data_IF_651092144680
#
_entry.id   IF_651092144680
#
_cell.length_a   1.000
_cell.length_b   1.000
_cell.length_c   1.000
_cell.angle_alpha   90.00
_cell.angle_beta   90.00
_cell.angle_gamma   90.00
#
_symmetry.space_group_name_H-M   'P 1'
#
loop_
_entity.id
_entity.type
_entity.pdbx_description
1 polymer ?
#
# COMPACT_ATOMS: atom_id res chain seq x y z
N UNK A 1 -34.65 8.72 22.55
CA UNK A 1 -34.15 9.11 21.41
C UNK A 1 -34.31 7.35 20.89
N UNK A 2 -34.63 6.94 20.08
CA UNK A 2 -34.78 5.92 19.58
C UNK A 2 -33.32 5.10 19.06
N UNK A 3 -33.46 3.75 18.63
CA UNK A 3 -32.07 3.10 18.83
C UNK A 3 -31.44 3.34 17.16
N UNK A 4 -32.12 3.75 16.85
CA UNK A 4 -31.66 4.37 15.23
C UNK A 4 -31.62 5.48 14.97
N UNK A 5 -31.86 6.51 15.46
CA UNK A 5 -31.59 7.77 16.14
C UNK A 5 -29.82 7.58 16.13
N UNK A 6 -29.86 6.73 17.44
CA UNK A 6 -28.46 7.08 17.90
C UNK A 6 -27.73 6.11 17.10
N UNK A 7 -28.25 5.56 16.32
CA UNK A 7 -27.21 4.68 15.28
C UNK A 7 -26.94 5.68 14.23
N UNK A 8 -27.58 5.96 13.32
CA UNK A 8 -27.17 7.32 12.49
C UNK A 8 -26.25 8.33 12.79
N UNK A 9 -26.54 8.99 14.11
CA UNK A 9 -25.68 9.93 14.87
C UNK A 9 -24.27 9.59 14.94
N UNK A 10 -23.86 8.29 15.50
CA UNK A 10 -22.79 7.49 15.78
C UNK A 10 -21.97 6.99 14.37
N UNK A 11 -23.21 6.40 12.89
CA UNK A 11 -22.40 6.17 11.67
C UNK A 11 -22.25 7.78 11.32
N UNK A 12 -22.77 8.82 11.21
CA UNK A 12 -22.53 9.96 10.64
C UNK A 12 -20.94 10.22 11.18
N UNK A 13 -20.66 10.33 12.75
CA UNK A 13 -19.68 10.67 13.41
C UNK A 13 -18.06 9.53 12.68
N UNK A 14 -18.76 8.40 12.21
CA UNK A 14 -17.90 7.27 11.93
C UNK A 14 -18.07 6.56 10.79
N UNK A 15 -17.47 7.26 9.77
CA UNK A 15 -17.51 7.76 7.82
C UNK A 15 -17.28 6.18 7.55
N UNK A 16 -15.93 5.97 8.62
CA UNK A 16 -15.46 4.34 8.21
C UNK A 16 -16.21 3.20 8.23
N UNK A 17 -17.37 3.16 8.68
CA UNK A 17 -18.35 2.16 8.86
C UNK A 17 -19.01 1.62 7.52
N UNK A 18 -18.96 2.86 6.76
CA UNK A 18 -19.54 2.79 5.44
C UNK A 18 -18.72 1.89 4.45
N UNK A 19 -17.84 2.03 4.58
CA UNK A 19 -16.25 1.57 3.66
C UNK A 19 -16.18 -0.44 4.65
N UNK A 20 -16.27 -0.09 5.76
CA UNK A 20 -16.58 -1.75 6.61
C UNK A 20 -17.70 -2.42 5.80
N UNK A 21 -18.48 -2.05 6.18
CA UNK A 21 -20.12 -2.67 5.85
C UNK A 21 -19.85 -3.09 4.30
N UNK A 22 -19.33 -1.86 3.08
CA UNK A 22 -18.88 -2.38 1.73
C UNK A 22 -18.02 -3.37 1.50
N UNK A 23 -17.44 -3.40 2.01
CA UNK A 23 -16.28 -4.41 2.31
C UNK A 23 -16.98 -5.70 2.31
N UNK A 24 -17.49 -5.91 4.07
CA UNK A 24 -18.56 -6.96 4.24
C UNK A 24 -19.73 -7.36 3.49
N UNK A 25 -20.46 -6.82 2.68
CA UNK A 25 -21.42 -6.98 1.99
C UNK A 25 -20.75 -8.06 0.37
N UNK A 26 -19.58 -7.14 0.18
CA UNK A 26 -19.08 -7.81 -1.47
C UNK A 26 -18.43 -8.79 -1.08
N UNK A 27 -18.10 -8.92 0.01
CA UNK A 27 -17.29 -10.26 0.89
C UNK A 27 -18.72 -11.50 0.69
N UNK A 28 -19.43 -10.97 1.54
CA UNK A 28 -20.57 -12.15 1.20
C UNK A 28 -21.15 -12.72 -0.07
N UNK A 29 -21.17 -11.49 -0.94
CA UNK A 29 -22.20 -11.98 -2.64
C UNK A 29 -21.15 -12.58 -2.84
N UNK A 30 -19.67 -12.31 -3.17
CA UNK A 30 -18.59 -12.91 -3.25
C UNK A 30 -18.53 -14.31 -3.13
N UNK A 31 -18.76 -14.56 -1.64
CA UNK A 31 -18.50 -16.34 -1.04
C UNK A 31 -20.00 -16.90 -1.92
N UNK A 32 -20.97 -16.21 -2.08
CA UNK A 32 -22.69 -16.64 -2.16
C UNK A 32 -22.02 -17.22 -3.88
N UNK A 33 -21.88 -16.25 -4.60
CA UNK A 33 -21.45 -16.36 -6.45
C UNK A 33 -20.50 -17.63 -6.60
N UNK A 34 -19.59 -17.11 -5.49
CA UNK A 34 -18.66 -18.73 -5.95
C UNK A 34 -18.43 -19.82 -5.47
N UNK A 35 -19.63 -19.71 -4.23
CA UNK A 35 -19.52 -20.88 -2.94
C UNK A 35 -18.48 -21.42 -2.39
N UNK A 36 -17.71 -20.24 -2.23
CA UNK A 36 -16.50 -20.34 -1.28
C UNK A 36 -16.46 -19.42 0.15
N UNK A 37 -17.44 -19.90 1.06
CA UNK A 37 -17.11 -19.54 2.17
C UNK A 37 -15.46 -19.21 3.29
N UNK A 38 -14.87 -18.51 3.00
CA UNK A 38 -13.27 -18.50 3.52
C UNK A 38 -12.99 -17.08 4.29
N UNK A 39 -12.72 -17.89 5.81
CA UNK A 39 -12.41 -16.40 6.32
C UNK A 39 -10.71 -15.86 6.66
N UNK A 40 -10.23 -16.93 5.57
CA UNK A 40 -8.61 -16.67 5.10
C UNK A 40 -8.68 -15.77 4.44
N UNK A 41 -9.77 -15.71 3.60
CA UNK A 41 -9.69 -14.44 2.26
C UNK A 41 -10.07 -13.13 2.95
N UNK A 42 -10.99 -13.05 3.94
CA UNK A 42 -11.06 -11.58 5.01
C UNK A 42 -9.58 -11.31 5.60
N UNK A 43 -9.20 -12.24 5.89
CA UNK A 43 -7.50 -11.85 6.71
C UNK A 43 -6.82 -11.13 5.70
N UNK A 44 -6.75 -11.78 4.74
CA UNK A 44 -5.77 -11.55 3.64
C UNK A 44 -5.99 -9.85 2.83
N UNK A 45 -7.49 -9.41 3.15
CA UNK A 45 -7.79 -8.53 2.94
C UNK A 45 -7.36 -7.94 4.26
N UNK A 46 -7.37 -7.88 5.30
CA UNK A 46 -7.51 -6.86 6.15
C UNK A 46 -5.82 -6.80 5.98
N UNK A 47 -4.94 -7.90 5.81
CA UNK A 47 -3.83 -7.29 5.74
C UNK A 47 -2.91 -6.49 4.66
N UNK A 48 -3.52 -6.42 3.27
CA UNK A 48 -3.44 -5.45 2.33
C UNK A 48 -4.22 -4.26 2.97
N UNK A 49 -5.37 -4.17 3.32
CA UNK A 49 -5.66 -2.68 3.75
C UNK A 49 -4.65 -2.08 5.22
N UNK A 50 -3.83 -3.08 5.92
CA UNK A 50 -2.93 -2.75 6.98
C UNK A 50 -1.79 -1.85 5.94
N UNK A 51 -1.64 -2.52 5.24
CA UNK A 51 -0.58 -2.01 4.51
C UNK A 51 -1.17 -0.48 3.74
N UNK A 52 -2.09 -0.58 3.67
CA UNK A 52 -2.82 0.85 2.54
C UNK A 52 -2.98 1.78 3.79
N UNK A 53 -3.10 1.12 5.08
CA UNK A 53 -3.57 2.29 6.15
C UNK A 53 -2.38 3.02 6.44
N UNK A 54 -1.38 2.66 6.62
CA UNK A 54 0.10 3.23 6.98
C UNK A 54 0.25 3.90 5.74
N UNK A 55 0.30 3.75 4.78
CA UNK A 55 0.21 4.43 3.17
C UNK A 55 -0.62 5.74 3.47
N UNK A 56 -1.61 5.00 3.68
CA UNK A 56 -2.74 6.70 3.54
C UNK A 56 -2.54 7.65 4.82
N UNK A 57 -2.25 6.57 6.09
CA UNK A 57 -1.97 8.03 7.02
C UNK A 57 -0.51 8.88 6.49
N UNK A 58 0.31 8.38 5.91
CA UNK A 58 1.46 8.73 4.95
C UNK A 58 0.67 10.17 3.76
N UNK A 59 0.24 9.65 3.18
CA UNK A 59 -0.94 10.52 2.15
C UNK A 59 -1.36 11.46 2.92
N UNK A 60 -2.05 11.18 4.25
CA UNK A 60 -2.47 12.42 4.77
C UNK A 60 -1.09 13.45 5.10
N UNK A 61 -0.89 13.61 5.21
CA UNK A 61 0.34 14.60 5.14
C UNK A 61 0.67 14.96 4.21
N UNK A 62 0.57 14.67 2.88
CA UNK A 62 0.67 15.08 1.32
C UNK A 62 -0.49 15.99 1.40
N UNK A 63 -1.54 15.62 1.59
CA UNK A 63 -3.12 16.30 1.09
C UNK A 63 -3.31 17.62 2.12
N UNK A 64 -2.66 17.61 3.55
CA UNK A 64 -3.25 18.16 4.25
C UNK A 64 -1.89 19.52 4.81
N UNK A 65 -0.65 18.78 4.63
CA UNK A 65 0.60 20.26 4.72
C UNK A 65 0.56 20.93 3.13
N UNK A 66 0.31 19.64 2.07
CA UNK A 66 0.33 20.71 0.66
C UNK A 66 -1.19 21.88 0.32
N UNK A 67 -1.55 21.65 -0.72
CA UNK A 67 -2.86 22.58 -1.38
C UNK A 67 -3.70 21.57 -2.05
N UNK A 68 -3.37 20.59 -0.88
CA UNK A 68 -4.63 19.13 -1.21
C UNK A 68 -4.35 18.27 -2.49
N UNK A 69 -2.53 18.37 -2.90
CA UNK A 69 -2.38 17.41 -3.56
C UNK A 69 -2.23 15.99 -3.04
N UNK A 70 -2.47 14.89 -4.13
CA UNK A 70 -2.41 13.40 -3.54
C UNK A 70 -0.95 13.41 -4.88
N UNK A 71 -0.64 12.57 -4.04
CA UNK A 71 0.65 11.06 -4.80
C UNK A 71 -0.09 10.37 -5.56
N UNK A 72 0.05 10.20 -6.69
CA UNK A 72 -0.81 8.72 -7.47
C UNK A 72 0.61 7.69 -7.70
N UNK A 73 1.59 8.20 -7.50
CA UNK A 73 2.82 7.16 -7.70
C UNK A 73 3.17 6.22 -6.76
N UNK A 74 2.02 6.20 -5.81
CA UNK A 74 2.88 5.48 -4.66
C UNK A 74 2.49 4.03 -4.49
N UNK A 75 1.50 3.83 -5.68
CA UNK A 75 1.43 1.80 -6.12
C UNK A 75 2.84 1.72 -6.54
N UNK A 76 3.22 2.57 -7.89
CA UNK A 76 4.42 2.19 -8.40
C UNK A 76 5.64 2.34 -7.44
N UNK A 77 5.84 2.65 -6.55
CA UNK A 77 6.82 3.67 -5.42
C UNK A 77 6.68 2.03 -4.59
N UNK A 78 5.72 1.70 -4.32
CA UNK A 78 5.51 0.33 -3.30
C UNK A 78 6.27 -0.67 -4.59
N UNK A 79 5.31 -1.15 -5.62
CA UNK A 79 5.87 -1.93 -6.54
C UNK A 79 7.47 -2.31 -6.47
N UNK A 80 8.11 -1.46 -6.77
CA UNK A 80 9.36 -0.66 -7.16
C UNK A 80 10.24 -1.00 -5.65
N UNK A 81 9.73 -0.41 -4.16
CA UNK A 81 10.58 -0.58 -3.79
C UNK A 81 10.52 -2.27 -3.44
N UNK A 82 9.57 -3.05 -3.60
CA UNK A 82 9.73 -4.46 -3.40
C UNK A 82 10.38 -5.42 -4.41
N UNK A 83 10.60 -4.61 -5.53
CA UNK A 83 11.99 -5.41 -6.52
C UNK A 83 12.93 -5.20 -6.25
N UNK A 84 13.33 -3.33 -5.48
CA UNK A 84 14.69 -3.24 -5.43
C UNK A 84 14.79 -4.09 -3.96
N UNK A 85 14.42 -4.34 -2.96
CA UNK A 85 14.19 -4.84 -1.71
C UNK A 85 14.99 -6.62 -2.17
N UNK A 86 14.07 -7.19 -3.24
CA UNK A 86 14.47 -8.20 -3.67
C UNK A 86 15.67 -8.94 -4.41
N UNK A 87 16.42 -7.71 -5.06
CA UNK A 87 17.30 -7.53 -5.75
C UNK A 87 18.27 -7.32 -4.60
N UNK A 88 18.31 -6.77 -3.57
CA UNK A 88 19.50 -6.54 -2.64
C UNK A 88 19.11 -7.49 -1.58
N UNK A 89 18.01 -7.94 -1.13
CA UNK A 89 18.07 -9.03 0.49
C UNK A 89 18.87 -10.57 -0.45
N UNK A 90 17.93 -10.78 -1.94
CA UNK A 90 18.80 -11.70 -2.86
C UNK A 90 18.88 -13.49 -0.92
N UNK A 91 17.26 -13.31 -0.65
CA UNK A 91 17.10 -14.03 0.03
C UNK A 91 18.03 -14.20 1.21
N UNK A 92 18.86 -13.53 1.77
CA UNK A 92 19.63 -13.64 2.94
C UNK A 92 19.11 -12.57 3.94
N UNK A 93 19.12 -12.99 5.37
CA UNK A 93 19.22 -12.30 6.25
C UNK A 93 20.04 -11.16 6.35
N UNK A 94 21.40 -11.13 6.49
CA UNK A 94 22.42 -10.84 6.67
C UNK A 94 21.93 -9.23 5.60
N UNK A 95 21.24 -9.28 4.24
CA UNK A 95 20.99 -8.08 4.05
C UNK A 95 19.83 -7.56 3.95
N UNK A 96 19.10 -8.06 4.93
CA UNK A 96 18.36 -7.11 4.90
C UNK A 96 17.92 -5.88 5.51
N UNK A 97 18.42 -5.37 6.33
CA UNK A 97 18.44 -4.04 6.61
C UNK A 97 19.09 -3.60 5.33
N UNK A 98 20.33 -3.71 4.57
CA UNK A 98 20.40 -2.88 3.24
C UNK A 98 19.04 -3.06 2.25
N UNK A 99 18.53 -4.16 1.90
CA UNK A 99 17.51 -3.98 1.49
C UNK A 99 16.51 -2.97 1.75
N UNK A 100 16.05 -2.88 3.03
CA UNK A 100 15.11 -1.76 3.69
C UNK A 100 15.85 -0.67 3.55
N UNK A 101 16.89 -0.10 3.68
CA UNK A 101 17.55 1.14 3.41
C UNK A 101 17.34 1.21 1.99
N UNK A 102 17.42 0.55 1.07
CA UNK A 102 17.29 0.81 -0.46
C UNK A 102 15.95 1.19 -0.51
N UNK A 103 15.00 0.48 -0.01
CA UNK A 103 13.65 1.06 -0.58
C UNK A 103 13.35 2.15 0.29
N UNK A 104 13.57 2.49 1.49
CA UNK A 104 13.37 3.69 2.35
C UNK A 104 14.44 5.24 1.17
N UNK A 105 15.45 4.80 0.76
CA UNK A 105 15.99 6.11 -0.20
C UNK A 105 14.95 5.95 -1.09
N UNK A 106 14.63 5.01 -1.86
CA UNK A 106 13.87 5.23 -2.94
C UNK A 106 12.73 5.83 -2.87
N UNK A 107 11.77 5.71 -1.79
CA UNK A 107 10.83 6.21 -1.98
C UNK A 107 11.25 7.64 -1.35
N UNK A 108 11.84 8.19 -0.74
CA UNK A 108 12.75 9.08 -0.41
C UNK A 108 12.84 10.12 -2.10
N UNK A 109 13.95 9.39 -2.62
CA UNK A 109 13.99 10.19 -3.92
C UNK A 109 12.97 10.39 -4.87
N UNK A 110 12.00 9.41 -4.74
CA UNK A 110 10.94 9.91 -5.43
C UNK A 110 9.77 10.85 -5.09
N UNK A 111 9.87 10.64 -3.88
CA UNK A 111 9.39 12.21 -3.08
C UNK A 111 9.82 13.48 -3.28
N UNK A 112 10.91 13.59 -2.60
CA UNK A 112 11.68 14.56 -3.64
C UNK A 112 11.80 14.75 -4.88
N UNK A 113 11.78 14.16 -5.93
CA UNK A 113 11.32 14.21 -7.52
C UNK A 113 9.82 14.88 -7.47
N UNK A 114 8.87 14.29 -6.75
CA UNK A 114 8.04 14.63 -6.88
C UNK A 114 7.39 16.22 -6.47
N UNK A 115 8.23 16.18 -5.47
CA UNK A 115 8.01 17.49 -4.49
C UNK A 115 8.57 18.59 -5.56
N UNK A 116 9.89 18.49 -6.19
CA UNK A 116 10.46 19.46 -7.45
C UNK A 116 9.57 19.47 -8.69
N UNK A 117 8.82 18.59 -8.84
CA UNK A 117 8.34 19.12 -10.13
C UNK A 117 7.02 19.09 -9.86
N UNK A 118 6.07 19.07 -8.43
CA UNK A 118 5.13 20.45 -8.47
C UNK A 118 5.27 21.14 -7.57
N UNK A 119 6.14 21.74 -6.52
CA UNK A 119 6.72 22.47 -5.79
C UNK A 119 7.59 23.63 -6.59
N UNK A 120 8.79 22.84 -7.13
CA UNK A 120 9.34 23.65 -7.53
C UNK A 120 9.07 24.21 -9.52
N UNK A 121 8.47 23.27 -10.20
CA UNK A 121 8.24 23.50 -11.47
C UNK A 121 7.15 23.72 -11.78
N UNK A 122 5.85 23.75 -10.81
CA UNK A 122 4.47 23.96 -10.77
C UNK A 122 3.81 23.51 -11.92
N UNK A 123 4.52 22.06 -11.64
CA UNK A 123 3.51 21.34 -12.61
C UNK A 123 2.05 20.71 -11.74
N UNK A 124 0.91 20.45 -12.09
CA UNK A 124 -0.20 20.00 -11.00
C UNK A 124 0.41 18.59 -10.97
N UNK A 125 -0.71 18.52 -9.68
CA UNK A 125 0.61 17.54 -8.87
C UNK A 125 -0.24 15.81 -9.46
N UNK A 126 -1.35 15.30 -9.75
CA UNK A 126 -2.09 14.79 -10.28
C UNK A 126 -1.04 14.55 -11.78
N UNK A 127 -0.87 15.32 -12.47
CA UNK A 127 -0.14 15.17 -13.33
C UNK A 127 1.37 14.62 -13.45
N UNK A 128 1.92 15.18 -12.61
CA UNK A 128 3.49 15.05 -12.38
C UNK A 128 3.59 13.86 -11.54
N UNK A 129 2.90 13.34 -10.76
CA UNK A 129 2.85 12.00 -9.98
C UNK A 129 2.40 10.85 -10.64
N UNK A 130 1.34 10.99 -11.41
CA UNK A 130 1.16 9.77 -12.71
C UNK A 130 2.03 9.17 -13.49
N UNK A 131 2.79 11.00 -13.78
CA UNK A 131 3.82 10.28 -14.54
C UNK A 131 5.06 9.87 -13.96
N UNK A 132 5.60 10.21 -12.89
CA UNK A 132 6.45 9.45 -11.84
C UNK A 132 5.89 7.87 -11.98
N UNK A 133 4.62 7.96 -11.91
CA UNK A 133 4.24 6.67 -11.48
C UNK A 133 4.22 5.69 -13.03
N UNK A 134 3.98 6.47 -13.59
CA UNK A 134 4.86 5.41 -15.04
C UNK A 134 5.99 5.12 -15.21
N UNK A 135 6.96 5.77 -15.24
CA UNK A 135 8.44 5.74 -15.68
C UNK A 135 8.87 4.89 -14.25
N UNK A 136 8.14 4.94 -13.07
CA UNK A 136 8.43 3.61 -11.95
C UNK A 136 8.15 2.20 -12.51
N UNK A 137 6.64 2.34 -13.05
CA UNK A 137 5.89 1.25 -13.30
C UNK A 137 6.94 0.41 -14.38
N UNK A 138 7.46 1.47 -15.33
CA UNK A 138 8.36 0.75 -16.42
C UNK A 138 9.85 0.45 -16.00
N UNK A 139 10.40 0.64 -14.64
CA UNK A 139 11.53 0.76 -14.03
C UNK A 139 11.53 -0.83 -13.35
N UNK A 140 10.17 -0.56 -12.71
CA UNK A 140 10.00 -2.10 -12.36
C UNK A 140 9.69 -3.28 -13.16
N UNK A 141 9.05 -3.00 -14.68
CA UNK A 141 9.50 -3.73 -16.03
C UNK A 141 10.84 -4.10 -16.19
N UNK A 142 11.81 -3.27 -16.16
CA UNK A 142 12.70 -3.51 -16.64
C UNK A 142 14.06 -4.32 -15.32
N UNK A 143 13.55 -4.24 -14.26
CA UNK A 143 13.96 -4.92 -12.94
C UNK A 143 13.49 -6.12 -12.60
N UNK A 144 12.31 -6.31 -13.12
CA UNK A 144 11.87 -7.95 -13.41
C UNK A 144 12.82 -9.20 -13.86
N UNK A 145 13.69 -8.62 -15.38
CA UNK A 145 14.30 -9.40 -15.96
C UNK A 145 15.75 -9.67 -15.07
N UNK A 146 16.48 -8.94 -14.17
CA UNK A 146 17.07 -8.85 -13.32
C UNK A 146 16.73 -10.55 -12.20
N UNK A 147 15.84 -10.64 -11.52
CA UNK A 147 15.51 -10.23 -10.65
C UNK A 147 15.41 -12.91 -11.07
N UNK A 148 16.61 -13.36 -10.49
CA UNK A 148 17.67 -14.74 -11.37
C UNK A 148 15.99 -15.73 -9.83
N UNK A 149 15.73 -15.29 -8.85
CA UNK A 149 14.14 -15.71 -8.53
C UNK A 149 13.59 -15.10 -7.32
N UNK A 150 12.55 -15.55 -7.24
CA UNK A 150 11.91 -14.90 -5.82
C UNK A 150 12.46 -15.66 -4.48
N UNK A 151 13.30 -15.10 -4.41
CA UNK A 151 14.04 -15.47 -3.02
C UNK A 151 14.40 -14.50 -1.68
N UNK A 152 13.29 -15.29 -0.89
CA UNK A 152 13.15 -14.04 0.24
C UNK A 152 13.84 -14.49 1.52
N UNK A 153 14.47 -13.49 2.63
CA UNK A 153 14.52 -14.11 3.43
C UNK A 153 14.02 -14.60 4.54
N UNK A 154 14.41 -15.25 5.58
CA UNK A 154 13.92 -16.53 6.18
C UNK A 154 13.21 -15.73 7.93
N UNK A 155 13.97 -14.48 8.04
CA UNK A 155 13.46 -13.56 8.99
C UNK A 155 12.29 -12.84 8.13
N UNK A 156 12.21 -12.61 7.37
CA UNK A 156 11.30 -11.09 6.71
C UNK A 156 10.01 -12.83 6.12
N UNK A 157 10.58 -13.75 5.82
CA UNK A 157 8.81 -14.71 5.72
C UNK A 157 8.44 -14.79 6.69
N UNK A 158 9.20 -14.91 8.14
CA UNK A 158 8.57 -15.25 9.90
C UNK A 158 7.80 -14.19 9.55
N UNK A 159 8.19 -13.13 10.11
CA UNK A 159 7.35 -12.12 10.16
C UNK A 159 6.02 -11.51 9.26
N UNK A 160 6.46 -11.72 8.07
CA UNK A 160 5.09 -11.52 7.21
C UNK A 160 4.36 -12.68 7.35
N UNK A 161 4.79 -13.99 7.55
CA UNK A 161 3.48 -14.94 7.60
C UNK A 161 3.23 -15.63 9.29
N UNK A 162 3.91 -14.70 10.25
CA UNK A 162 3.27 -15.41 11.36
C UNK A 162 1.75 -15.16 11.32
N UNK A 163 1.31 -16.33 11.92
CA UNK A 163 -0.29 -16.10 12.71
C UNK A 163 -0.52 -16.07 13.82
N UNK A 164 -1.54 -15.02 14.40
CA UNK A 164 -1.40 -15.39 15.73
C UNK A 164 -2.95 -15.89 16.24
N UNK A 165 -2.51 -17.41 16.54
CA UNK A 165 -4.17 -17.78 16.47
C UNK A 165 -4.36 -18.37 15.59
N UNK A 166 -3.76 -18.87 14.13
CA UNK A 166 -3.59 -19.48 13.09
C UNK A 166 -4.64 -18.80 12.35
N UNK A 167 -4.79 -17.54 12.56
CA UNK A 167 -5.30 -16.42 11.87
C UNK A 167 -4.52 -15.23 11.52
#
# INVERSE_FOLDING_TARGET
MNAFATFGLWAQRNRWIWAALGVLILWLVLSIVTSRFSLSSLSGVILSASFLTVVGIGQMFVVTTGRGNIDLSVASVITLSAFVALLTIKGQDANLAIGVVAAILLGLAVGALNSLLVVGLGIPAIIATLATGYVLATATLLSNKAIPGFAVSPALKDVATERIGGV
#
